data_IF_444625904548
#
_entry.id   IF_444625904548
#
_cell.length_a   1.000
_cell.length_b   1.000
_cell.length_c   1.000
_cell.angle_alpha   90.00
_cell.angle_beta   90.00
_cell.angle_gamma   90.00
#
_symmetry.space_group_name_H-M   'P 1'
#
loop_
_entity.id
_entity.type
_entity.pdbx_description
1 polymer ?
#
# COMPACT_ATOMS: atom_id res chain seq x y z
N UNK A 1 -34.06 31.98 45.90
CA UNK A 1 -34.95 31.57 44.57
C UNK A 1 -33.70 30.93 43.70
N UNK A 2 -34.61 29.40 43.78
CA UNK A 2 -33.45 28.68 43.48
C UNK A 2 -33.73 28.27 41.38
N UNK A 3 -32.42 28.56 40.59
CA UNK A 3 -32.54 28.63 39.26
C UNK A 3 -32.82 27.16 38.68
N UNK A 4 -33.94 26.95 38.16
CA UNK A 4 -34.33 25.94 37.37
C UNK A 4 -33.64 26.44 35.98
N UNK A 5 -32.67 25.06 35.78
CA UNK A 5 -31.98 24.81 34.52
C UNK A 5 -32.92 24.07 33.50
N UNK A 6 -33.13 24.60 32.86
CA UNK A 6 -34.12 23.69 31.36
C UNK A 6 -33.27 23.67 30.56
N UNK A 7 -32.93 22.21 31.13
CA UNK A 7 -32.21 21.20 29.96
C UNK A 7 -33.18 21.27 28.44
N UNK A 8 -33.38 22.09 27.86
CA UNK A 8 -34.29 21.92 26.60
C UNK A 8 -33.18 20.56 26.00
N UNK A 9 -33.74 19.70 25.90
CA UNK A 9 -32.99 18.18 24.75
C UNK A 9 -34.13 18.73 23.50
N UNK A 10 -33.19 18.93 22.49
CA UNK A 10 -33.34 19.32 20.94
C UNK A 10 -33.41 17.79 20.71
N UNK A 11 -34.74 16.89 20.48
CA UNK A 11 -34.87 15.83 19.87
C UNK A 11 -35.18 16.11 18.56
N UNK A 12 -33.86 16.06 17.56
CA UNK A 12 -34.37 15.67 16.71
C UNK A 12 -35.23 14.85 15.94
N UNK A 13 -36.22 15.50 14.93
CA UNK A 13 -37.03 14.61 14.37
C UNK A 13 -36.67 13.91 13.25
N UNK A 14 -37.21 12.36 13.77
CA UNK A 14 -36.48 11.51 12.91
C UNK A 14 -37.44 11.51 11.89
N UNK A 15 -36.85 12.23 10.94
CA UNK A 15 -37.61 12.11 9.51
C UNK A 15 -37.47 10.46 8.86
N UNK A 16 -39.12 10.05 8.96
CA UNK A 16 -39.59 9.40 8.19
C UNK A 16 -38.74 9.11 6.72
N UNK A 17 -37.96 8.43 6.73
CA UNK A 17 -37.45 8.33 5.11
C UNK A 17 -38.32 7.20 4.58
N UNK A 18 -39.16 7.95 3.34
CA UNK A 18 -40.35 7.25 2.17
C UNK A 18 -39.66 5.60 2.40
N UNK A 19 -40.27 5.00 2.80
CA UNK A 19 -39.88 3.30 2.97
C UNK A 19 -40.46 3.26 1.32
N UNK A 20 -41.79 3.77 0.74
CA UNK A 20 -42.27 3.58 -0.37
C UNK A 20 -41.58 3.33 -1.95
N UNK A 21 -40.25 4.14 -1.73
CA UNK A 21 -39.46 4.20 -3.00
C UNK A 21 -37.93 3.13 -2.75
N UNK A 22 -38.10 2.56 -1.73
CA UNK A 22 -37.03 1.02 -1.72
C UNK A 22 -37.31 -0.31 -2.40
N UNK A 23 -38.90 -0.21 -1.86
CA UNK A 23 -39.03 -1.77 -2.41
C UNK A 23 -39.14 -1.82 -3.99
N UNK A 24 -39.08 -0.56 -4.86
CA UNK A 24 -39.45 -0.51 -5.96
C UNK A 24 -38.00 -0.27 -7.00
N UNK A 25 -37.03 -0.51 -6.01
CA UNK A 25 -35.30 -0.25 -6.59
C UNK A 25 -35.01 -1.18 -6.60
N UNK A 26 -34.65 -2.73 -6.13
CA UNK A 26 -34.64 -4.14 -6.57
C UNK A 26 -34.94 -4.17 -7.39
N UNK A 27 -36.35 -4.63 -8.09
CA UNK A 27 -37.25 -5.33 -9.08
C UNK A 27 -36.32 -4.69 -10.14
N UNK A 28 -35.98 -2.60 -10.54
CA UNK A 28 -35.99 -1.86 -11.23
C UNK A 28 -34.07 -2.03 -11.44
N UNK A 29 -33.40 -2.81 -10.67
CA UNK A 29 -32.06 -2.85 -10.72
C UNK A 29 -31.88 -4.39 -11.54
N UNK A 30 -32.85 -5.28 -11.52
CA UNK A 30 -32.77 -6.43 -11.54
C UNK A 30 -33.53 -6.71 -13.40
N UNK A 31 -34.41 -5.81 -13.45
CA UNK A 31 -34.90 -5.73 -14.64
C UNK A 31 -33.64 -5.19 -15.69
N UNK A 32 -33.09 -4.06 -15.40
CA UNK A 32 -32.01 -3.71 -15.72
C UNK A 32 -30.63 -4.53 -16.10
N UNK A 33 -30.27 -5.29 -15.08
CA UNK A 33 -29.48 -6.43 -15.24
C UNK A 33 -30.33 -7.05 -16.70
N UNK A 34 -31.09 -8.13 -16.42
CA UNK A 34 -31.84 -9.29 -17.74
C UNK A 34 -32.09 -8.02 -18.75
N UNK A 35 -32.33 -6.85 -18.81
CA UNK A 35 -32.41 -6.03 -20.01
C UNK A 35 -31.10 -6.06 -20.90
N UNK A 36 -30.13 -6.08 -19.65
CA UNK A 36 -28.61 -6.12 -20.43
C UNK A 36 -27.91 -7.34 -21.11
N UNK A 37 -28.20 -8.36 -20.13
CA UNK A 37 -27.93 -9.82 -20.64
C UNK A 37 -28.56 -10.13 -21.74
N UNK A 38 -30.02 -10.23 -22.18
CA UNK A 38 -30.67 -9.85 -22.99
C UNK A 38 -30.08 -9.30 -24.36
N UNK A 39 -29.39 -8.20 -23.99
CA UNK A 39 -28.25 -7.38 -25.44
C UNK A 39 -27.13 -7.94 -25.55
N UNK A 40 -26.39 -8.42 -24.45
CA UNK A 40 -25.06 -8.90 -24.96
C UNK A 40 -25.45 -10.21 -25.08
N UNK A 41 -26.82 -11.24 -25.13
CA UNK A 41 -26.88 -12.34 -25.98
C UNK A 41 -26.29 -13.58 -25.22
N UNK A 42 -26.12 -13.36 -23.87
CA UNK A 42 -24.75 -14.83 -23.14
C UNK A 42 -25.94 -15.50 -22.28
N UNK A 43 -25.85 -16.97 -22.90
CA UNK A 43 -26.53 -17.94 -22.07
C UNK A 43 -26.44 -18.34 -21.08
N UNK A 44 -25.28 -18.60 -20.26
CA UNK A 44 -24.78 -18.84 -19.02
C UNK A 44 -24.38 -17.22 -18.68
N UNK A 45 -24.80 -17.05 -17.32
CA UNK A 45 -24.12 -15.99 -16.12
C UNK A 45 -22.88 -15.71 -15.65
N UNK A 46 -22.12 -17.06 -15.76
CA UNK A 46 -20.77 -17.60 -16.11
C UNK A 46 -19.78 -16.87 -16.95
N UNK A 47 -20.29 -16.70 -18.30
CA UNK A 47 -19.69 -16.36 -19.40
C UNK A 47 -19.81 -14.54 -19.18
N UNK A 48 -20.55 -13.66 -18.76
CA UNK A 48 -20.83 -12.56 -18.79
C UNK A 48 -19.68 -11.60 -17.91
N UNK A 49 -18.65 -10.98 -18.64
CA UNK A 49 -17.57 -10.40 -18.61
C UNK A 49 -17.92 -9.04 -18.40
N UNK A 50 -18.23 -8.33 -18.63
CA UNK A 50 -18.96 -6.80 -19.31
C UNK A 50 -20.83 -6.52 -18.75
N UNK A 51 -20.67 -5.53 -17.91
CA UNK A 51 -22.11 -5.09 -17.36
C UNK A 51 -22.38 -4.03 -16.99
N UNK A 52 -23.01 -3.07 -18.15
CA UNK A 52 -23.31 -1.55 -18.29
C UNK A 52 -24.87 -1.80 -17.55
N UNK A 53 -24.72 -0.86 -16.75
CA UNK A 53 -25.82 -0.53 -15.82
C UNK A 53 -25.74 1.19 -15.73
N UNK A 54 -25.00 2.15 -16.60
CA UNK A 54 -25.49 3.60 -16.50
C UNK A 54 -26.29 4.19 -16.66
N UNK A 55 -26.49 4.89 -15.93
CA UNK A 55 -27.93 5.63 -16.26
C UNK A 55 -29.36 5.28 -16.23
N UNK A 56 -29.38 4.53 -15.51
CA UNK A 56 -30.86 3.76 -14.78
C UNK A 56 -31.53 4.36 -13.73
N UNK A 57 -31.18 5.05 -12.89
CA UNK A 57 -31.45 5.87 -11.72
C UNK A 57 -31.63 4.92 -10.68
N UNK A 58 -30.65 3.69 -11.01
CA UNK A 58 -30.54 2.34 -9.46
C UNK A 58 -30.32 3.15 -8.36
N UNK A 59 -31.36 2.68 -7.54
CA UNK A 59 -30.84 3.39 -5.99
C UNK A 59 -30.09 2.30 -5.06
N UNK A 60 -30.39 1.05 -5.51
CA UNK A 60 -29.53 -0.36 -5.07
C UNK A 60 -29.23 -0.80 -6.13
N UNK A 61 -28.65 -2.28 -6.26
CA UNK A 61 -28.26 -3.06 -7.15
C UNK A 61 -28.53 -4.35 -6.47
N UNK A 62 -29.14 -5.52 -6.87
CA UNK A 62 -29.03 -6.68 -6.87
C UNK A 62 -27.96 -7.52 -6.66
N UNK A 63 -27.47 -8.64 -5.81
CA UNK A 63 -26.37 -9.42 -5.15
C UNK A 63 -25.52 -9.55 -7.21
N UNK A 64 -24.78 -9.42 -7.29
CA UNK A 64 -24.12 -9.78 -8.33
C UNK A 64 -22.91 -10.64 -8.31
N UNK A 65 -23.00 -11.87 -7.43
CA UNK A 65 -22.23 -12.85 -6.72
C UNK A 65 -22.16 -14.29 -7.91
N UNK A 66 -23.47 -13.78 -8.54
CA UNK A 66 -23.60 -14.82 -9.94
C UNK A 66 -22.72 -14.92 -10.88
N UNK A 67 -22.30 -13.58 -11.56
CA UNK A 67 -21.27 -12.99 -11.69
C UNK A 67 -20.10 -13.38 -11.83
N UNK A 68 -19.92 -14.95 -11.93
CA UNK A 68 -18.09 -14.66 -11.43
C UNK A 68 -17.00 -14.21 -11.78
N UNK A 69 -17.09 -14.48 -13.77
CA UNK A 69 -16.29 -13.43 -14.50
C UNK A 69 -16.33 -12.31 -14.76
N UNK A 70 -16.83 -11.28 -14.10
CA UNK A 70 -17.29 -9.93 -14.62
C UNK A 70 -16.21 -9.55 -13.73
N UNK A 71 -15.65 -8.49 -15.28
CA UNK A 71 -14.03 -7.98 -15.54
C UNK A 71 -14.81 -6.72 -15.19
N UNK A 72 -15.27 -6.15 -16.24
CA UNK A 72 -15.68 -4.87 -15.77
C UNK A 72 -17.13 -4.00 -15.68
N UNK A 73 -17.47 -3.00 -14.44
CA UNK A 73 -19.06 -3.17 -14.03
C UNK A 73 -18.78 -1.28 -14.30
N UNK A 74 -19.96 -0.91 -14.69
CA UNK A 74 -20.36 0.50 -15.07
C UNK A 74 -22.06 0.79 -14.88
N UNK A 75 -21.57 1.45 -13.05
CA UNK A 75 -22.54 1.82 -12.44
C UNK A 75 -22.60 3.40 -12.02
N UNK A 76 -21.96 3.93 -13.23
CA UNK A 76 -21.60 5.58 -13.12
C UNK A 76 -23.77 6.30 -13.44
N UNK A 77 -23.46 7.47 -12.96
CA UNK A 77 -24.80 8.26 -12.85
C UNK A 77 -26.28 7.49 -12.88
N UNK A 78 -26.16 6.90 -11.60
CA UNK A 78 -26.76 6.22 -10.87
C UNK A 78 -27.03 7.05 -9.29
N UNK A 79 -28.22 6.50 -8.66
CA UNK A 79 -28.46 7.13 -7.01
C UNK A 79 -28.08 6.01 -6.05
N UNK A 80 -27.24 5.17 -6.31
CA UNK A 80 -26.33 4.37 -5.06
C UNK A 80 -25.87 5.13 -3.88
N UNK A 81 -26.33 4.64 -2.80
CA UNK A 81 -26.11 4.62 -1.48
C UNK A 81 -25.13 4.02 -0.99
N UNK A 82 -24.80 2.37 -1.17
CA UNK A 82 -23.72 2.17 -0.69
C UNK A 82 -23.46 1.22 -1.42
N UNK A 83 -22.40 0.08 -1.41
CA UNK A 83 -21.51 -0.94 -2.35
C UNK A 83 -21.73 -2.24 -1.55
N UNK A 84 -23.00 -2.76 -1.54
CA UNK A 84 -23.17 -3.93 -0.58
C UNK A 84 -23.25 -5.33 -1.38
N UNK A 85 -22.80 -5.03 -2.82
CA UNK A 85 -23.49 -6.17 -4.02
C UNK A 85 -22.35 -6.99 -4.40
N UNK A 86 -21.28 -7.01 -4.14
CA UNK A 86 -19.76 -7.12 -4.83
C UNK A 86 -18.89 -8.38 -4.00
N UNK A 87 -19.94 -9.30 -3.01
CA UNK A 87 -19.34 -9.68 -2.79
C UNK A 87 -18.77 -11.22 -2.92
N UNK A 88 -18.97 -11.45 -4.36
CA UNK A 88 -17.84 -12.55 -4.70
C UNK A 88 -17.85 -12.27 -6.72
N UNK A 89 -17.05 -11.17 -6.47
CA UNK A 89 -16.88 -10.76 -8.12
C UNK A 89 -15.26 -10.52 -7.93
N UNK A 90 -14.19 -11.95 -7.62
CA UNK A 90 -12.95 -12.06 -7.34
C UNK A 90 -12.27 -11.42 -8.38
N UNK A 91 -12.49 -11.45 -9.49
CA UNK A 91 -12.29 -11.29 -10.73
C UNK A 91 -12.19 -9.63 -11.40
N UNK A 92 -13.08 -8.72 -11.08
CA UNK A 92 -13.39 -7.59 -11.53
C UNK A 92 -12.19 -6.70 -11.56
N UNK A 93 -11.99 -6.41 -12.74
CA UNK A 93 -10.52 -5.51 -12.83
C UNK A 93 -11.18 -3.98 -12.74
N UNK A 94 -11.85 -3.93 -13.39
CA UNK A 94 -12.55 -2.00 -13.60
C UNK A 94 -14.14 -1.56 -13.01
N UNK A 95 -13.88 -1.01 -11.76
CA UNK A 95 -15.26 -0.71 -11.23
C UNK A 95 -15.60 1.29 -11.49
N UNK A 96 -16.81 1.41 -11.86
CA UNK A 96 -17.20 2.45 -12.51
C UNK A 96 -18.59 3.24 -11.80
N UNK A 97 -18.05 3.93 -10.37
CA UNK A 97 -19.18 4.11 -9.82
C UNK A 97 -18.91 5.70 -9.36
N UNK A 98 -18.62 6.22 -10.45
CA UNK A 98 -19.00 8.11 -10.13
C UNK A 98 -20.13 8.39 -10.66
N UNK A 99 -20.56 9.54 -10.01
CA UNK A 99 -21.86 10.49 -10.24
C UNK A 99 -22.89 9.50 -9.57
N UNK A 100 -22.18 9.04 -8.36
CA UNK A 100 -23.59 8.56 -7.39
C UNK A 100 -24.13 8.75 -6.11
N UNK A 101 -24.47 8.96 -5.07
CA UNK A 101 -24.62 9.42 -4.20
C UNK A 101 -24.17 8.40 -2.83
N UNK A 102 -23.02 7.45 -2.81
CA UNK A 102 -22.21 6.66 -2.05
C UNK A 102 -22.01 7.13 -0.93
N UNK A 103 -22.21 7.02 0.21
CA UNK A 103 -21.92 7.93 1.60
C UNK A 103 -20.90 6.70 2.36
N UNK A 104 -21.27 5.53 1.90
CA UNK A 104 -20.01 4.42 2.75
C UNK A 104 -20.01 3.50 1.42
N UNK A 105 -18.80 2.95 1.88
CA UNK A 105 -18.01 1.83 0.82
C UNK A 105 -17.57 0.95 1.62
N UNK A 106 -18.21 -0.88 1.59
CA UNK A 106 -18.43 -1.82 2.43
C UNK A 106 -17.70 -2.89 1.29
N UNK A 107 -17.04 -4.01 2.17
CA UNK A 107 -16.92 -5.25 1.04
C UNK A 107 -16.04 -4.57 -0.32
N UNK A 108 -15.35 -3.77 -0.35
CA UNK A 108 -14.46 -4.14 -1.32
C UNK A 108 -13.20 -4.53 -1.51
N UNK A 109 -12.61 -4.32 0.24
CA UNK A 109 -11.95 -5.34 0.28
C UNK A 109 -11.43 -6.78 0.02
N UNK A 110 -12.80 -7.17 -0.82
CA UNK A 110 -13.10 -8.50 -1.60
C UNK A 110 -12.43 -8.46 -3.07
N UNK A 111 -11.98 -7.66 -3.24
CA UNK A 111 -11.45 -7.41 -4.65
C UNK A 111 -9.85 -7.40 -4.96
N UNK A 112 -9.24 -8.68 -5.34
CA UNK A 112 -8.45 -8.64 -5.17
C UNK A 112 -7.45 -8.38 -6.75
N UNK A 113 -8.81 -8.75 -7.52
CA UNK A 113 -7.90 -7.95 -9.04
C UNK A 113 -8.34 -6.57 -9.19
N UNK A 114 -9.00 -6.14 -8.28
CA UNK A 114 -9.02 -4.68 -8.87
C UNK A 114 -8.05 -3.70 -9.00
N UNK A 115 -8.13 -3.20 -10.71
CA UNK A 115 -6.68 -2.18 -10.88
C UNK A 115 -7.26 -0.56 -10.96
N UNK A 116 -8.76 -0.28 -11.34
CA UNK A 116 -8.98 0.95 -11.67
C UNK A 116 -10.69 1.00 -10.49
N UNK A 117 -10.61 1.98 -9.90
CA UNK A 117 -11.55 2.31 -9.14
C UNK A 117 -12.21 3.81 -9.11
N UNK A 118 -13.16 3.87 -10.04
CA UNK A 118 -13.45 5.50 -10.41
C UNK A 118 -14.92 5.85 -8.86
N UNK A 119 -14.87 6.92 -8.13
CA UNK A 119 -15.69 6.96 -6.94
C UNK A 119 -15.74 8.60 -6.91
N UNK A 120 -15.59 9.31 -8.13
CA UNK A 120 -15.96 10.50 -8.02
C UNK A 120 -17.32 11.03 -8.42
N UNK A 121 -17.22 12.53 -7.41
CA UNK A 121 -18.55 12.83 -7.65
C UNK A 121 -19.70 11.95 -6.71
N UNK A 122 -19.29 11.69 -5.34
CA UNK A 122 -20.31 10.79 -4.34
C UNK A 122 -20.07 11.49 -3.22
N UNK A 123 -20.90 10.57 -1.56
CA UNK A 123 -21.01 11.71 -0.48
C UNK A 123 -20.00 10.70 0.64
N UNK A 124 -18.65 10.27 -0.14
CA UNK A 124 -17.90 9.67 1.28
C UNK A 124 -17.32 10.91 2.10
N UNK A 125 -17.87 10.92 3.35
CA UNK A 125 -17.42 11.30 4.34
C UNK A 125 -16.36 11.24 5.23
N UNK A 126 -16.39 9.59 5.61
CA UNK A 126 -15.32 9.07 6.73
C UNK A 126 -13.98 8.33 5.65
N UNK A 127 -13.21 9.23 5.58
CA UNK A 127 -11.35 8.93 5.16
C UNK A 127 -10.95 7.75 5.95
N UNK A 128 -11.11 7.86 6.75
CA UNK A 128 -10.54 6.08 7.92
C UNK A 128 -11.47 5.37 7.37
N UNK A 129 -12.88 4.87 7.32
CA UNK A 129 -13.42 4.08 7.33
C UNK A 129 -13.14 3.73 5.54
N UNK A 130 -13.12 4.49 4.32
CA UNK A 130 -12.72 4.32 3.16
C UNK A 130 -11.44 3.61 2.81
N UNK A 131 -10.57 4.06 3.92
CA UNK A 131 -9.53 3.67 4.09
C UNK A 131 -8.83 2.41 4.15
N UNK A 132 -9.44 2.13 5.01
CA UNK A 132 -9.95 0.71 6.03
C UNK A 132 -10.03 -0.65 5.05
N UNK A 133 -11.24 -0.30 4.02
CA UNK A 133 -11.49 -0.81 3.16
C UNK A 133 -10.85 -0.95 1.76
N UNK A 134 -10.22 0.17 1.16
CA UNK A 134 -9.29 -0.05 0.30
C UNK A 134 -7.93 -0.45 0.58
N UNK A 135 -7.87 -0.68 1.50
CA UNK A 135 -5.96 -1.11 2.08
C UNK A 135 -6.10 -2.57 1.92
N UNK A 136 -7.06 -3.27 1.48
CA UNK A 136 -7.07 -4.55 1.15
C UNK A 136 -6.33 -4.90 -0.13
N UNK A 137 -6.60 -3.97 -1.49
CA UNK A 137 -6.43 -4.11 -2.86
C UNK A 137 -5.30 -3.92 -2.99
N UNK A 138 -3.95 -4.79 -2.96
CA UNK A 138 -2.48 -4.78 -3.25
C UNK A 138 -2.54 -4.49 -5.06
N UNK A 139 -3.79 -4.77 -5.72
CA UNK A 139 -3.30 -4.49 -7.23
C UNK A 139 -4.24 -3.21 -7.88
N UNK A 140 -4.71 -2.35 -6.90
CA UNK A 140 -5.30 -0.58 -6.94
C UNK A 140 -4.20 -0.16 -7.85
N UNK A 141 -4.15 0.24 -8.54
CA UNK A 141 -3.52 1.28 -9.61
C UNK A 141 -3.98 2.66 -9.71
N UNK A 142 -5.39 2.76 -10.02
CA UNK A 142 -5.94 3.86 -10.43
C UNK A 142 -7.09 4.31 -9.86
N UNK A 143 -6.85 5.07 -8.90
CA UNK A 143 -7.96 5.45 -8.03
C UNK A 143 -8.58 6.69 -8.13
N UNK A 144 -9.97 7.16 -7.86
CA UNK A 144 -10.57 8.80 -8.40
C UNK A 144 -11.63 8.83 -7.12
N UNK A 145 -11.38 9.53 -6.17
CA UNK A 145 -12.13 10.39 -5.09
C UNK A 145 -12.28 11.66 -4.99
N UNK A 146 -12.20 12.52 -6.07
CA UNK A 146 -12.10 13.75 -6.20
C UNK A 146 -13.75 14.27 -6.00
N UNK A 147 -14.43 15.14 -5.62
CA UNK A 147 -15.72 15.69 -5.72
C UNK A 147 -16.05 14.74 -4.81
N UNK A 148 -16.11 14.55 -3.29
CA UNK A 148 -16.46 14.13 -2.55
C UNK A 148 -16.14 14.80 -0.94
N UNK A 149 -16.96 14.89 -0.16
CA UNK A 149 -16.67 15.25 1.03
C UNK A 149 -15.50 15.05 1.42
N UNK A 150 -15.08 13.67 1.30
CA UNK A 150 -13.39 13.68 1.78
C UNK A 150 -12.36 14.18 1.63
N UNK A 151 -12.49 14.58 0.43
CA UNK A 151 -11.25 15.53 -0.70
C UNK A 151 -11.29 16.79 -0.25
N UNK A 152 -11.96 17.23 1.03
CA UNK A 152 -11.67 18.25 1.77
C UNK A 152 -10.81 18.51 3.03
N UNK A 153 -10.39 16.86 2.97
CA UNK A 153 -9.26 17.23 4.48
C UNK A 153 -8.49 17.70 4.10
N UNK A 154 -7.45 18.48 4.82
CA UNK A 154 -6.07 18.79 5.12
C UNK A 154 -4.96 17.22 4.72
N UNK A 155 -4.36 17.51 3.48
CA UNK A 155 -3.87 16.44 3.11
C UNK A 155 -4.08 15.01 2.69
N UNK A 156 -5.31 15.30 2.40
CA UNK A 156 -6.22 14.03 2.18
C UNK A 156 -5.68 13.06 0.51
N UNK A 157 -4.81 13.82 -0.09
CA UNK A 157 -3.90 13.09 -1.27
C UNK A 157 -2.50 12.34 -0.49
N UNK A 158 -1.87 12.57 -0.01
CA UNK A 158 -0.84 12.19 0.62
C UNK A 158 -1.35 11.17 1.44
N UNK A 159 -2.38 11.20 2.62
CA UNK A 159 -3.09 10.46 3.29
C UNK A 159 -2.81 8.94 2.67
N UNK A 160 -4.15 8.90 1.42
CA UNK A 160 -4.72 7.94 0.44
C UNK A 160 -2.93 7.35 -0.36
N UNK A 161 -1.88 8.63 -0.19
CA UNK A 161 -0.74 7.33 -0.91
C UNK A 161 -0.20 6.91 0.46
N UNK A 162 0.03 7.27 1.45
CA UNK A 162 0.50 6.81 2.59
C UNK A 162 -0.45 5.31 2.36
N UNK A 163 -1.40 5.13 2.78
CA UNK A 163 -2.13 3.49 2.45
C UNK A 163 -1.96 3.12 1.88
N UNK A 164 -1.90 3.39 0.71
CA UNK A 164 -2.18 2.86 -0.67
C UNK A 164 -0.54 2.81 -1.51
N UNK A 165 0.31 2.17 -1.40
CA UNK A 165 1.58 2.65 -1.94
C UNK A 165 1.67 2.20 -2.91
N UNK A 166 1.18 1.38 -3.67
CA UNK A 166 0.96 0.53 -4.78
C UNK A 166 0.55 1.22 -6.00
N UNK A 167 -0.40 2.31 -5.53
CA UNK A 167 -1.43 3.24 -6.07
C UNK A 167 -0.22 4.31 -7.28
N UNK A 168 -0.57 4.05 -8.81
CA UNK A 168 0.37 4.80 -9.37
C UNK A 168 -0.73 6.27 -10.20
N UNK A 169 -1.86 6.03 -10.04
CA UNK A 169 -2.84 7.31 -10.56
C UNK A 169 -4.01 8.00 -9.44
N UNK A 170 -4.02 8.93 -8.99
CA UNK A 170 -5.01 9.21 -8.18
C UNK A 170 -5.73 10.70 -8.31
N UNK A 171 -6.84 10.61 -8.49
CA UNK A 171 -7.58 12.02 -8.86
C UNK A 171 -7.34 12.31 -10.62
N UNK A 172 -7.18 11.38 -11.30
CA UNK A 172 -6.42 12.19 -13.10
C UNK A 172 -4.86 12.19 -12.89
N UNK A 173 -4.49 12.90 -11.04
CA UNK A 173 -3.15 12.96 -11.59
C UNK A 173 -1.86 12.05 -10.92
N UNK A 174 -0.52 11.66 -11.81
CA UNK A 174 0.14 10.86 -11.37
C UNK A 174 0.43 10.67 -10.03
N UNK A 175 0.81 10.01 -9.02
CA UNK A 175 1.70 10.27 -8.28
C UNK A 175 2.97 10.38 -8.35
N UNK A 176 3.32 11.49 -7.85
CA UNK A 176 5.34 11.50 -8.28
C UNK A 176 5.74 11.55 -7.08
N UNK A 177 7.26 10.83 -7.22
CA UNK A 177 8.19 10.59 -6.35
C UNK A 177 8.66 11.63 -4.91
N UNK A 178 8.56 13.03 -5.62
CA UNK A 178 8.41 13.76 -4.17
C UNK A 178 7.31 13.92 -3.25
N UNK A 179 6.29 13.54 -3.74
CA UNK A 179 4.53 13.51 -3.18
C UNK A 179 5.02 12.52 -2.32
N UNK A 180 5.44 11.09 -2.51
CA UNK A 180 5.81 9.94 -1.84
C UNK A 180 6.80 10.06 -0.40
N UNK A 181 7.87 10.85 -0.85
CA UNK A 181 9.22 11.59 -0.39
C UNK A 181 8.34 12.45 1.07
N UNK A 182 7.53 13.41 0.06
CA UNK A 182 7.13 14.46 1.47
C UNK A 182 5.87 13.45 2.04
N UNK A 183 5.15 12.77 2.16
CA UNK A 183 4.19 12.20 2.44
C UNK A 183 5.01 11.12 3.84
N UNK A 184 6.38 10.09 3.42
CA UNK A 184 7.29 9.64 4.44
C UNK A 184 7.38 11.03 5.24
N UNK A 185 7.74 11.92 4.99
CA UNK A 185 8.49 12.63 5.95
C UNK A 185 7.30 13.57 6.91
N UNK A 186 6.21 13.47 6.81
CA UNK A 186 4.95 13.70 7.32
C UNK A 186 4.32 12.46 8.42
N UNK A 187 4.02 11.25 7.63
CA UNK A 187 3.56 10.05 8.57
C UNK A 187 4.64 9.01 9.24
N UNK A 188 5.57 9.30 8.32
CA UNK A 188 6.29 8.59 8.92
C UNK A 188 7.88 8.76 9.63
N UNK A 189 8.15 9.45 10.67
CA UNK A 189 9.16 9.83 10.90
C UNK A 189 10.08 9.22 11.59
N UNK A 190 10.07 8.06 11.41
CA UNK A 190 10.86 6.83 12.00
C UNK A 190 11.97 6.34 11.05
N UNK A 191 11.14 6.20 9.55
CA UNK A 191 11.62 5.88 8.27
C UNK A 191 12.38 7.24 7.84
N UNK A 192 11.52 8.53 7.65
CA UNK A 192 12.22 9.32 7.22
C UNK A 192 13.52 9.69 8.32
N UNK A 193 13.90 9.48 9.26
CA UNK A 193 15.50 9.55 9.81
C UNK A 193 15.83 8.13 9.58
N UNK A 194 15.27 7.42 9.60
CA UNK A 194 16.48 5.91 8.65
C UNK A 194 16.77 6.71 7.50
N UNK A 195 16.04 7.30 6.46
CA UNK A 195 16.66 7.66 5.58
C UNK A 195 17.64 8.98 5.17
N UNK A 196 17.43 9.34 6.04
CA UNK A 196 18.07 10.75 6.27
C UNK A 196 19.89 10.05 7.26
N UNK A 197 19.75 9.28 8.30
CA UNK A 197 21.04 8.96 8.40
C UNK A 197 21.49 7.76 7.63
N UNK A 198 20.81 7.26 6.96
CA UNK A 198 21.52 6.17 5.38
C UNK A 198 22.06 7.14 4.81
N UNK A 199 21.69 8.02 4.20
CA UNK A 199 21.71 9.17 3.18
C UNK A 199 23.55 9.91 3.29
N UNK A 200 23.95 9.86 4.77
CA UNK A 200 25.07 10.55 5.16
C UNK A 200 26.30 9.75 4.43
N UNK A 201 26.05 8.37 4.61
CA UNK A 201 27.33 7.25 4.02
C UNK A 201 26.88 6.58 2.82
N UNK A 202 25.59 5.83 2.15
CA UNK A 202 24.94 5.30 0.94
C UNK A 202 23.93 5.93 0.43
N UNK A 203 24.39 6.89 -0.78
CA UNK A 203 23.49 6.86 -1.62
C UNK A 203 22.29 5.58 -2.00
N UNK A 204 21.20 5.21 -0.53
CA UNK A 204 19.74 4.53 -1.21
C UNK A 204 19.77 5.98 -2.11
N UNK A 205 19.08 5.08 -3.14
CA UNK A 205 18.18 5.80 -4.05
C UNK A 205 16.86 5.87 -3.46
N UNK A 206 16.58 7.13 -3.02
CA UNK A 206 15.30 7.58 -2.33
C UNK A 206 13.56 6.83 -2.78
N UNK A 207 14.08 6.64 -4.12
CA UNK A 207 13.19 5.78 -5.09
C UNK A 207 12.51 4.13 -4.44
N UNK A 208 12.05 4.51 -3.10
CA UNK A 208 11.85 3.27 -2.72
C UNK A 208 10.54 2.81 -3.15
N UNK A 209 10.09 2.29 -4.45
CA UNK A 209 9.14 1.71 -5.17
C UNK A 209 8.93 0.40 -4.51
N UNK A 210 7.82 -0.22 -3.77
CA UNK A 210 7.74 -1.26 -2.94
C UNK A 210 7.61 -2.44 -3.95
N UNK A 211 7.48 -2.03 -5.48
CA UNK A 211 7.25 -2.94 -6.25
C UNK A 211 8.50 -3.07 -7.59
N UNK A 212 9.53 -2.32 -6.97
CA UNK A 212 10.74 -2.41 -8.23
C UNK A 212 11.78 -3.47 -7.49
N UNK A 213 11.60 -4.42 -8.00
CA UNK A 213 12.86 -5.96 -8.07
C UNK A 213 14.02 -4.89 -7.71
N UNK A 214 14.56 -5.46 -6.50
CA UNK A 214 15.99 -4.68 -6.18
C UNK A 214 16.83 -4.90 -7.12
N UNK A 215 17.22 -4.11 -8.50
CA UNK A 215 18.31 -3.95 -8.62
C UNK A 215 19.45 -3.80 -8.24
N UNK A 216 20.06 -4.98 -7.40
CA UNK A 216 21.55 -5.14 -7.73
C UNK A 216 22.57 -4.50 -8.34
N UNK A 217 22.81 -3.32 -8.20
CA UNK A 217 23.99 -2.63 -9.39
C UNK A 217 24.88 -3.76 -9.13
N UNK A 218 25.07 -3.85 -11.00
CA UNK A 218 26.34 -4.93 -11.06
C UNK A 218 27.50 -4.14 -10.93
N UNK A 219 28.53 -4.45 -9.78
CA UNK A 219 29.64 -4.25 -8.99
C UNK A 219 30.40 -4.80 -10.44
N UNK A 220 30.77 -2.80 -10.70
CA UNK A 220 31.44 -2.72 -11.71
C UNK A 220 33.32 -3.24 -10.94
N UNK A 221 33.87 -4.63 -11.16
CA UNK A 221 35.09 -4.80 -11.19
C UNK A 221 36.22 -3.79 -11.21
N UNK A 222 36.67 -3.32 -9.90
CA UNK A 222 37.69 -2.56 -10.12
C UNK A 222 38.90 -2.93 -11.31
N UNK A 223 39.70 -1.94 -11.68
CA UNK A 223 40.54 -2.59 -13.05
C UNK A 223 41.73 -3.48 -12.42
N UNK A 224 42.00 -4.46 -13.02
CA UNK A 224 42.68 -5.70 -12.75
C UNK A 224 44.10 -5.51 -11.95
N UNK A 225 44.42 -4.23 -12.40
CA UNK A 225 46.02 -3.18 -12.02
C UNK A 225 45.93 -2.72 -10.63
N UNK A 226 44.30 -2.89 -9.86
CA UNK A 226 44.56 -2.11 -8.47
C UNK A 226 44.82 -2.57 -7.45
N UNK A 227 46.40 -2.66 -7.36
CA UNK A 227 47.22 -3.18 -6.46
C UNK A 227 46.75 -2.23 -5.27
N UNK A 228 45.95 -3.49 -4.06
CA UNK A 228 45.28 -2.51 -2.86
C UNK A 228 47.00 -2.63 -1.67
N UNK A 229 47.75 -1.97 -1.93
CA UNK A 229 49.17 -1.71 -1.34
C UNK A 229 50.50 -0.99 -1.97
N UNK A 230 50.04 0.32 -2.04
CA UNK A 230 50.81 1.50 -1.35
C UNK A 230 50.71 2.89 -1.37
N UNK A 231 51.04 3.08 -0.14
CA UNK A 231 50.29 4.38 0.74
C UNK A 231 50.59 5.28 -0.13
N UNK A 232 51.59 5.24 -1.49
CA UNK A 232 52.01 6.63 -2.11
C UNK A 232 52.03 6.59 -3.67
N UNK A 233 50.56 6.05 -3.93
CA UNK A 233 50.34 6.52 -5.23
C UNK A 233 49.26 7.51 -5.36
N UNK A 234 49.77 8.33 -5.99
CA UNK A 234 49.24 9.70 -5.85
C UNK A 234 48.90 9.33 -7.61
N UNK A 235 48.21 8.57 -7.72
CA UNK A 235 47.32 8.15 -8.72
C UNK A 235 46.83 9.74 -9.83
N UNK A 236 47.85 10.58 -10.78
CA UNK A 236 46.90 11.22 -11.39
C UNK A 236 46.11 10.73 -12.07
N UNK A 237 44.81 11.36 -11.70
CA UNK A 237 43.54 10.97 -12.34
C UNK A 237 43.67 12.24 -13.26
N UNK A 238 43.33 11.67 -14.73
CA UNK A 238 43.10 12.65 -16.23
C UNK A 238 41.43 13.14 -15.67
N UNK A 239 40.78 12.07 -15.26
CA UNK A 239 38.87 13.01 -15.54
C UNK A 239 38.90 12.58 -13.57
N UNK A 240 38.42 14.06 -13.03
CA UNK A 240 38.01 14.01 -11.71
C UNK A 240 37.07 12.96 -10.75
N UNK A 241 35.90 12.63 -12.36
CA UNK A 241 35.06 11.05 -11.83
C UNK A 241 35.59 9.91 -11.65
N UNK A 242 36.52 9.23 -12.20
CA UNK A 242 37.21 8.13 -11.54
C UNK A 242 37.95 8.13 -10.55
N UNK A 243 38.44 9.51 -9.73
CA UNK A 243 39.12 9.48 -8.68
C UNK A 243 38.70 9.40 -7.59
N UNK A 244 36.89 10.10 -7.91
CA UNK A 244 35.56 9.62 -7.05
C UNK A 244 35.46 8.49 -6.73
N UNK A 245 35.13 7.56 -8.11
CA UNK A 245 35.17 6.10 -7.93
C UNK A 245 36.11 5.79 -7.24
N UNK A 246 37.05 5.30 -7.41
CA UNK A 246 38.12 5.03 -6.85
C UNK A 246 38.27 5.08 -5.11
N UNK A 247 38.30 6.55 -4.93
CA UNK A 247 38.26 7.30 -3.45
C UNK A 247 36.51 6.46 -3.14
N UNK A 248 35.61 6.33 -3.37
CA UNK A 248 34.36 5.70 -3.34
C UNK A 248 34.45 4.05 -3.27
N UNK A 249 34.60 3.63 -3.83
CA UNK A 249 35.30 1.99 -3.76
C UNK A 249 36.34 1.68 -2.36
N UNK A 250 37.00 2.48 -2.30
CA UNK A 250 38.46 2.37 -1.05
C UNK A 250 37.42 2.42 -0.12
N UNK A 251 36.69 3.29 0.22
CA UNK A 251 36.09 3.90 1.23
C UNK A 251 35.00 2.61 1.82
N UNK A 252 34.52 2.05 0.53
CA UNK A 252 33.32 1.09 0.89
C UNK A 252 33.59 -0.39 1.01
N UNK A 253 35.19 -1.01 0.10
CA UNK A 253 35.34 -1.87 0.96
C UNK A 253 36.38 -1.60 2.40
N UNK A 254 35.52 -1.62 3.00
CA UNK A 254 35.93 -2.01 4.72
C UNK A 254 36.28 -3.16 4.48
N UNK A 255 37.33 -3.89 4.60
CA UNK A 255 38.07 -5.40 4.45
C UNK A 255 37.03 -5.70 5.78
N UNK A 256 36.22 -6.70 4.79
CA UNK A 256 35.08 -7.42 6.29
C UNK A 256 36.42 -8.61 6.21
N UNK A 257 37.26 -8.67 7.47
CA UNK A 257 37.69 -9.92 7.25
C UNK A 257 37.08 -11.11 7.74
N UNK A 258 36.78 -11.98 6.48
CA UNK A 258 36.13 -12.79 6.40
C UNK A 258 36.89 -14.06 7.77
N UNK A 259 36.30 -13.96 9.02
CA UNK A 259 36.76 -14.64 10.33
C UNK A 259 35.96 -15.64 9.84
N UNK A 260 36.45 -17.23 9.72
CA UNK A 260 35.43 -18.26 9.69
C UNK A 260 34.91 -18.89 10.84
N UNK A 261 34.17 -18.71 10.90
CA UNK A 261 33.63 -18.90 12.02
C UNK A 261 33.48 -20.38 12.75
N UNK A 262 33.84 -21.31 12.15
CA UNK A 262 33.89 -22.56 12.10
C UNK A 262 35.59 -22.68 13.27
N UNK A 263 35.82 -21.57 12.87
CA UNK A 263 37.58 -21.62 13.75
C UNK A 263 37.23 -20.54 15.05
N UNK A 264 36.70 -20.31 15.56
CA UNK A 264 35.64 -20.03 16.34
C UNK A 264 35.56 -20.47 17.15
N UNK A 265 36.20 -20.78 18.65
CA UNK A 265 35.77 -22.03 19.45
C UNK A 265 34.71 -21.78 20.10
N UNK A 266 33.82 -22.36 20.09
CA UNK A 266 32.54 -22.07 21.02
C UNK A 266 32.38 -21.82 22.58
N UNK A 267 32.24 -20.82 23.37
CA UNK A 267 32.04 -21.01 24.57
C UNK A 267 32.08 -22.10 25.48
N UNK A 268 31.41 -23.60 24.97
CA UNK A 268 32.22 -25.29 25.71
C UNK A 268 33.52 -25.69 25.46
N UNK A 269 34.15 -25.41 24.77
CA UNK A 269 35.51 -25.96 24.09
C UNK A 269 36.32 -24.76 24.65
N UNK A 270 36.27 -23.37 24.99
CA UNK A 270 37.24 -22.69 25.69
C UNK A 270 36.69 -22.78 27.27
N UNK A 271 35.93 -23.76 27.99
CA UNK A 271 36.01 -24.10 28.95
C UNK A 271 36.15 -25.77 29.17
N UNK A 272 36.45 -26.54 28.01
CA UNK A 272 37.22 -27.62 28.15
C UNK A 272 38.73 -27.51 28.05
N UNK A 273 39.20 -26.41 27.55
CA UNK A 273 40.54 -25.76 27.64
C UNK A 273 40.84 -25.35 28.84
N UNK A 274 40.03 -24.83 29.43
CA UNK A 274 40.53 -24.14 31.04
C UNK A 274 40.65 -24.98 31.77
N UNK A 275 40.42 -26.30 31.81
CA UNK A 275 39.82 -27.56 32.76
C UNK A 275 41.22 -28.41 32.23
N UNK A 276 41.67 -28.55 30.86
CA UNK A 276 42.69 -28.96 30.90
C UNK A 276 43.77 -28.46 30.76
N UNK A 277 43.94 -27.41 31.39
CA UNK A 277 45.16 -26.61 31.87
C UNK A 277 45.14 -26.69 33.44
N UNK A 278 43.87 -26.18 34.15
CA UNK A 278 44.35 -26.25 35.09
C UNK A 278 44.07 -27.83 35.52
N UNK A 279 43.70 -28.94 35.28
CA UNK A 279 43.85 -30.33 35.87
C UNK A 279 45.29 -30.49 36.05
N UNK A 280 46.60 -29.84 35.65
CA UNK A 280 47.83 -29.83 36.09
C UNK A 280 48.17 -29.41 37.86
N UNK A 281 47.29 -28.37 38.29
CA UNK A 281 47.65 -27.97 39.49
C UNK A 281 46.79 -28.82 40.34
N UNK A 282 47.18 -29.75 40.26
CA UNK A 282 46.59 -31.02 41.56
C UNK A 282 47.28 -30.17 42.86
N UNK A 283 46.00 -29.83 43.34
CA UNK A 283 46.15 -29.15 44.92
C UNK A 283 46.64 -29.96 45.58
N UNK A 284 47.54 -30.78 46.21
CA UNK A 284 48.19 -31.30 47.39
C UNK A 284 47.79 -31.06 48.72
N UNK A 285 46.59 -30.96 48.79
CA UNK A 285 46.37 -31.15 50.50
C UNK A 285 46.75 -31.78 51.24
N UNK A 286 47.86 -31.13 52.12
CA UNK A 286 48.81 -32.15 53.03
C UNK A 286 47.45 -31.84 54.33
N UNK A 287 47.20 -33.21 54.87
CA UNK A 287 46.29 -33.45 55.98
C UNK A 287 47.41 -33.45 57.26
N UNK A 288 47.73 -32.39 58.06
CA UNK A 288 48.72 -32.71 59.07
C UNK A 288 47.64 -33.01 60.63
#
# INVERSE_FOLDING_TARGET
MSRNRNSSSFVFPCTKVRKVSVENALPSSLKAVEDQLKICGHKRDIDVLELFLSKKELTEVIDLSRFKKLRYLWLHHNKLHGISFLTRNYCLTELYLNNNAIFEIEGLHNLPSLNILLLHHNELTNIDATMKELKGMQNLRSLSLYQNPLSQYNLYRLYIIFHLPGLELLDRKQITEKERRYMITIFDHKKAHVIQSVAFGKRVDASWNPKLPIKQKRVKKPPSDFAFGDNVDKTLFDDPEDAVFVRSTKRSLMTFTSMNWNTVLTRSEKYDQKKKSSAAEMLMISLR
#
